data_IF_558654294714
#
_entry.id   IF_558654294714
#
_cell.length_a   1.000
_cell.length_b   1.000
_cell.length_c   1.000
_cell.angle_alpha   90.00
_cell.angle_beta   90.00
_cell.angle_gamma   90.00
#
_symmetry.space_group_name_H-M   'P 1'
#
loop_
_entity.id
_entity.type
_entity.pdbx_description
1 polymer ?
#
# COMPACT_ATOMS: atom_id res chain seq x y z
N UNK A 1 -23.05 -5.54 32.84
CA UNK A 1 -22.68 -6.59 33.40
C UNK A 1 -21.95 -7.67 32.18
N UNK A 2 -20.78 -7.41 31.14
CA UNK A 2 -20.08 -8.24 30.33
C UNK A 2 -19.06 -8.99 30.51
N UNK A 3 -18.75 -9.84 30.89
CA UNK A 3 -17.29 -10.49 31.17
C UNK A 3 -16.40 -10.76 30.29
N UNK A 4 -15.02 -10.20 30.27
CA UNK A 4 -13.48 -10.47 29.76
C UNK A 4 -13.60 -11.19 28.79
N UNK A 5 -12.47 -10.60 28.13
CA UNK A 5 -11.28 -11.57 27.66
C UNK A 5 -9.57 -10.46 28.01
N UNK A 6 -9.12 -10.55 28.77
CA UNK A 6 -7.83 -10.31 28.81
C UNK A 6 -6.99 -11.41 28.02
N UNK A 7 -6.67 -10.79 26.98
CA UNK A 7 -5.46 -11.94 25.89
C UNK A 7 -4.02 -11.07 26.46
N UNK A 8 -3.50 -11.72 27.67
CA UNK A 8 -2.25 -11.43 28.16
C UNK A 8 -1.32 -12.55 27.21
N UNK A 9 -0.74 -12.21 26.43
CA UNK A 9 0.36 -12.59 25.52
C UNK A 9 1.79 -12.03 26.01
N UNK A 10 2.59 -13.13 27.02
CA UNK A 10 3.65 -13.02 27.32
C UNK A 10 4.51 -13.04 26.08
N UNK A 11 5.77 -12.02 27.10
CA UNK A 11 7.61 -12.00 26.54
C UNK A 11 8.00 -13.07 25.76
N UNK A 12 8.06 -12.88 25.00
CA UNK A 12 9.37 -13.45 24.05
C UNK A 12 10.56 -12.25 23.45
N UNK A 13 11.53 -12.10 24.44
CA UNK A 13 13.01 -11.79 23.97
C UNK A 13 13.53 -12.13 22.95
N UNK A 14 13.30 -11.54 21.98
CA UNK A 14 14.15 -12.66 20.95
C UNK A 14 15.62 -11.27 20.72
N UNK A 15 16.78 -11.63 21.61
CA UNK A 15 17.89 -11.39 21.40
C UNK A 15 18.05 -11.83 19.52
N UNK A 16 18.13 -11.24 19.03
CA UNK A 16 18.86 -10.75 17.86
C UNK A 16 19.38 -9.65 17.32
N UNK A 17 20.82 -9.52 18.26
CA UNK A 17 21.91 -8.88 17.59
C UNK A 17 22.35 -9.43 15.94
N UNK A 18 21.73 -8.25 15.15
CA UNK A 18 22.70 -8.94 13.77
C UNK A 18 23.43 -7.36 13.48
N UNK A 19 23.79 -7.16 13.42
CA UNK A 19 25.02 -5.83 12.72
C UNK A 19 25.19 -6.50 11.53
N UNK A 20 24.79 -5.09 10.59
CA UNK A 20 25.09 -4.49 9.39
C UNK A 20 24.99 -3.37 9.03
N UNK A 21 25.27 -2.50 9.44
CA UNK A 21 25.21 -0.77 8.69
C UNK A 21 25.00 -1.33 7.61
N UNK A 22 24.48 -1.07 6.88
CA UNK A 22 24.37 -1.20 5.38
C UNK A 22 23.76 0.13 5.02
N UNK A 23 24.22 1.19 4.40
CA UNK A 23 23.61 2.59 4.08
C UNK A 23 22.70 2.04 3.72
N UNK A 24 21.04 2.38 4.06
CA UNK A 24 20.16 1.78 3.69
C UNK A 24 20.15 2.69 2.06
N UNK A 25 20.09 1.85 0.85
CA UNK A 25 19.68 2.46 -0.28
C UNK A 25 18.66 2.56 -0.02
N UNK A 26 17.69 3.94 -0.33
CA UNK A 26 16.40 4.16 -0.79
C UNK A 26 15.96 3.58 -1.70
N UNK A 27 14.84 2.52 -1.40
CA UNK A 27 13.82 1.54 -2.45
C UNK A 27 13.99 2.33 -3.85
N UNK A 28 13.91 1.70 -4.65
CA UNK A 28 13.33 2.20 -5.92
C UNK A 28 12.07 2.73 -6.10
N UNK A 29 11.70 3.43 -6.69
CA UNK A 29 10.21 3.92 -7.47
C UNK A 29 9.79 2.94 -8.04
N UNK A 30 8.07 2.42 -7.65
CA UNK A 30 7.59 1.22 -8.48
C UNK A 30 6.86 2.17 -9.11
N UNK A 31 6.66 2.00 -10.41
CA UNK A 31 5.19 2.45 -11.24
C UNK A 31 4.86 1.26 -12.18
N UNK A 32 3.56 0.87 -11.41
CA UNK A 32 2.64 -0.39 -12.54
C UNK A 32 1.72 0.40 -13.30
N UNK A 33 1.24 -1.22 -14.41
CA UNK A 33 0.00 -0.47 -14.76
C UNK A 33 -0.46 -1.64 -15.10
N UNK A 34 -1.60 -1.68 -15.49
CA UNK A 34 -2.50 -2.95 -15.79
C UNK A 34 -3.34 -2.72 -16.68
N UNK A 35 -3.31 -3.14 -17.88
CA UNK A 35 -4.14 -3.10 -19.09
C UNK A 35 -5.25 -4.62 -18.86
N UNK A 36 -6.60 -4.11 -18.77
CA UNK A 36 -7.28 -5.29 -18.38
C UNK A 36 -8.57 -5.38 -19.07
N UNK A 37 -9.62 -6.19 -18.67
CA UNK A 37 -10.62 -6.39 -19.34
C UNK A 37 -11.53 -5.03 -19.62
N UNK A 38 -11.78 -4.43 -18.45
CA UNK A 38 -12.89 -3.15 -18.06
C UNK A 38 -12.00 -2.21 -18.50
N UNK A 39 -10.90 -1.87 -18.17
CA UNK A 39 -10.32 -0.61 -18.16
C UNK A 39 -8.48 -0.61 -17.93
N UNK A 40 -7.93 0.23 -18.11
CA UNK A 40 -6.77 0.66 -17.70
C UNK A 40 -6.20 1.27 -16.24
N UNK A 41 -5.78 0.52 -15.57
CA UNK A 41 -5.33 0.99 -13.97
C UNK A 41 -3.79 1.54 -13.87
N UNK A 42 -2.88 2.26 -13.35
CA UNK A 42 -1.70 2.59 -13.15
C UNK A 42 -1.52 2.62 -11.38
N UNK A 43 -0.97 2.14 -10.97
CA UNK A 43 -0.30 2.36 -9.40
C UNK A 43 1.41 3.33 -9.66
N UNK A 44 1.86 4.35 -8.92
CA UNK A 44 2.92 4.62 -8.40
C UNK A 44 2.79 5.15 -7.21
N UNK A 45 4.61 4.07 -6.52
CA UNK A 45 4.42 4.02 -5.10
C UNK A 45 6.18 4.56 -5.32
N UNK A 46 6.30 5.51 -4.01
CA UNK A 46 7.67 6.35 -3.99
C UNK A 46 7.82 6.34 -2.54
N UNK A 47 8.57 5.46 -1.57
CA UNK A 47 9.19 5.38 -0.40
C UNK A 47 10.47 5.85 -0.29
N UNK A 48 10.80 6.59 0.06
CA UNK A 48 12.10 7.15 0.56
C UNK A 48 12.30 7.97 1.46
N UNK A 49 13.63 7.68 2.52
CA UNK A 49 14.10 8.52 3.52
C UNK A 49 15.09 9.89 2.81
N UNK A 50 14.71 10.64 3.98
CA UNK A 50 15.60 11.70 3.23
C UNK A 50 17.06 11.99 3.14
N UNK A 51 17.61 12.59 2.48
CA UNK A 51 19.02 13.13 2.97
C UNK A 51 19.37 13.84 4.30
N UNK A 52 20.34 12.77 4.86
CA UNK A 52 21.06 13.35 6.14
C UNK A 52 20.29 13.04 7.29
N UNK A 53 19.31 11.32 6.42
CA UNK A 53 18.51 11.47 7.96
C UNK A 53 17.72 10.21 7.54
N UNK A 54 17.75 9.41 8.53
CA UNK A 54 17.66 7.65 8.35
C UNK A 54 15.57 7.88 9.18
N UNK A 55 15.73 8.52 10.08
CA UNK A 55 14.69 8.18 10.43
C UNK A 55 13.21 8.84 10.01
N UNK A 56 13.84 10.09 9.51
CA UNK A 56 12.58 10.86 8.30
C UNK A 56 12.85 10.24 6.76
N UNK A 57 11.48 10.23 6.12
CA UNK A 57 11.16 9.84 5.04
C UNK A 57 9.58 10.92 4.31
N UNK A 58 9.55 9.89 2.77
CA UNK A 58 8.08 10.36 2.27
C UNK A 58 7.79 9.53 1.70
N UNK A 59 6.59 9.00 1.90
CA UNK A 59 5.79 8.11 1.36
C UNK A 59 4.52 8.49 0.62
N UNK A 60 4.36 8.38 -1.04
CA UNK A 60 3.50 8.39 -1.40
C UNK A 60 2.85 7.24 -2.61
N UNK A 61 1.69 7.01 -3.21
CA UNK A 61 1.36 6.47 -3.83
C UNK A 61 -0.18 7.08 -4.53
N UNK A 62 0.29 6.77 -5.80
CA UNK A 62 -0.58 7.39 -6.31
C UNK A 62 -1.14 6.42 -7.45
N UNK A 63 -2.82 6.83 -7.44
CA UNK A 63 -3.23 5.75 -8.21
C UNK A 63 -4.41 6.10 -9.10
N UNK A 64 -4.69 5.37 -10.27
CA UNK A 64 -5.45 5.94 -11.40
C UNK A 64 -5.80 4.79 -12.17
N UNK A 65 -7.37 5.32 -12.40
CA UNK A 65 -7.97 4.17 -13.14
C UNK A 65 -9.03 4.26 -13.84
N UNK A 66 -9.35 3.76 -15.28
CA UNK A 66 -10.43 4.80 -16.23
C UNK A 66 -10.91 3.01 -16.85
N UNK A 67 -12.18 3.12 -16.65
CA UNK A 67 -12.57 2.22 -17.62
C UNK A 67 -12.53 2.64 -19.23
N UNK A 68 -12.61 1.26 -20.28
CA UNK A 68 -12.37 2.24 -21.61
C UNK A 68 -13.47 2.49 -22.66
N UNK A 69 -14.83 2.52 -21.52
CA UNK A 69 -15.89 3.30 -21.66
C UNK A 69 -15.97 5.00 -21.41
N UNK A 70 -15.02 4.82 -20.29
CA UNK A 70 -15.41 6.42 -19.92
C UNK A 70 -13.93 7.58 -20.48
N UNK A 71 -14.37 8.66 -20.86
CA UNK A 71 -13.85 9.87 -21.30
C UNK A 71 -13.24 10.43 -20.38
N UNK A 72 -12.95 10.30 -19.07
CA UNK A 72 -12.40 11.21 -17.94
C UNK A 72 -12.33 10.00 -17.09
N UNK A 73 -11.00 9.71 -16.26
CA UNK A 73 -11.27 8.80 -15.08
C UNK A 73 -11.67 9.28 -14.10
N UNK A 74 -12.70 9.21 -13.14
CA UNK A 74 -13.41 9.54 -11.79
C UNK A 74 -12.41 8.92 -10.38
N UNK A 75 -11.46 7.88 -10.87
CA UNK A 75 -11.14 6.88 -9.97
C UNK A 75 -9.53 7.29 -9.68
N UNK A 76 -9.28 7.93 -8.82
CA UNK A 76 -8.45 8.29 -8.80
C UNK A 76 -7.73 9.03 -7.10
N UNK A 77 -6.84 8.23 -7.01
CA UNK A 77 -6.39 8.28 -5.19
C UNK A 77 -4.72 9.23 -5.11
N UNK A 78 -4.16 9.55 -4.68
CA UNK A 78 -2.88 10.49 -4.31
C UNK A 78 -2.97 10.71 -2.77
N UNK A 79 -1.55 10.15 -2.50
CA UNK A 79 -1.39 10.51 -0.64
C UNK A 79 0.11 11.22 -1.29
N UNK A 80 0.44 11.60 -0.27
CA UNK A 80 1.80 12.25 -0.13
C UNK A 80 2.03 12.77 1.55
N UNK A 81 2.75 12.00 2.12
CA UNK A 81 3.11 11.73 3.53
C UNK A 81 4.66 11.93 3.67
N UNK A 82 4.71 12.69 4.89
CA UNK A 82 6.41 12.43 5.82
C UNK A 82 6.10 11.05 6.35
N UNK A 83 7.13 10.26 7.16
CA UNK A 83 7.20 9.37 7.78
C UNK A 83 7.91 9.72 8.72
N UNK A 84 7.84 9.37 10.07
CA UNK A 84 9.04 8.92 11.22
C UNK A 84 9.27 8.01 11.81
N UNK A 85 10.11 7.40 11.81
CA UNK A 85 10.39 5.89 12.52
C UNK A 85 10.83 6.45 13.83
N UNK A 86 9.65 5.65 14.65
CA UNK A 86 9.53 5.62 16.24
C UNK A 86 10.55 4.47 16.60
N UNK A 87 10.45 3.29 16.18
CA UNK A 87 11.11 1.79 16.35
C UNK A 87 10.91 1.94 15.30
N UNK A 88 12.19 0.81 15.08
CA UNK A 88 12.54 0.00 13.99
C UNK A 88 11.18 -0.67 13.49
N UNK A 89 11.21 -0.47 11.91
CA UNK A 89 10.16 -0.93 11.04
C UNK A 89 8.67 -0.44 11.38
N UNK A 90 8.40 0.70 12.49
CA UNK A 90 7.33 1.42 12.77
C UNK A 90 7.32 2.58 12.91
N UNK A 91 6.64 3.45 11.61
CA UNK A 91 7.00 4.67 11.46
C UNK A 91 5.60 5.24 11.79
N UNK A 92 5.76 6.82 12.42
CA UNK A 92 4.36 7.42 12.02
C UNK A 92 4.33 8.14 10.30
N UNK A 93 3.15 8.62 10.17
CA UNK A 93 2.62 9.04 9.03
C UNK A 93 2.10 9.90 9.27
N UNK A 94 1.58 11.35 8.64
CA UNK A 94 1.26 12.58 8.14
C UNK A 94 1.72 12.90 7.18
N UNK A 95 0.04 13.54 6.73
CA UNK A 95 0.36 14.29 5.06
C UNK A 95 -0.92 14.35 4.48
N UNK A 96 -1.29 14.35 3.70
CA UNK A 96 -2.46 14.49 2.90
C UNK A 96 -3.52 13.32 2.29
N UNK A 97 -4.07 13.40 1.86
CA UNK A 97 -4.80 12.55 0.59
C UNK A 97 -5.66 12.55 -0.40
N UNK A 98 -6.02 12.42 -1.36
CA UNK A 98 -6.72 13.19 -2.22
C UNK A 98 -7.61 11.85 -2.85
N UNK A 99 -9.01 12.68 -3.37
CA UNK A 99 -9.55 11.37 -4.37
C UNK A 99 -10.51 12.93 -4.56
N UNK A 100 -10.88 12.28 -5.86
CA UNK A 100 -11.86 12.97 -6.94
C UNK A 100 -12.88 13.65 -5.96
N UNK A 101 -13.84 12.42 -5.21
CA UNK A 101 -14.91 12.34 -4.14
C UNK A 101 -14.81 12.96 -2.92
N UNK A 102 -13.90 12.90 -2.15
CA UNK A 102 -13.37 13.75 -0.85
C UNK A 102 -12.66 14.56 -0.89
N UNK A 103 -12.33 15.24 -1.67
CA UNK A 103 -11.31 16.57 -2.00
C UNK A 103 -9.73 15.95 -1.76
N UNK A 104 -9.22 17.39 -1.02
CA UNK A 104 -7.65 16.92 -0.12
C UNK A 104 -8.10 17.39 0.98
N UNK A 105 -7.69 16.27 1.60
CA UNK A 105 -8.16 15.97 3.23
C UNK A 105 -6.63 16.01 4.09
N UNK A 106 -6.29 16.28 5.03
CA UNK A 106 -5.28 15.57 5.95
C UNK A 106 -5.42 14.43 6.38
N UNK A 107 -4.59 13.79 6.57
CA UNK A 107 -3.68 12.25 7.16
C UNK A 107 -2.93 11.68 8.10
N UNK A 108 -3.28 11.07 9.28
CA UNK A 108 -1.94 10.58 9.74
C UNK A 108 -2.74 9.20 10.27
N UNK A 109 -1.49 8.59 10.56
CA UNK A 109 -1.69 6.99 11.21
C UNK A 109 -0.47 6.37 11.47
N UNK A 110 -0.18 4.94 11.57
CA UNK A 110 0.94 4.07 11.80
C UNK A 110 1.74 3.10 10.13
N UNK A 111 2.48 3.27 10.07
CA UNK A 111 2.92 2.13 9.17
C UNK A 111 3.93 1.46 9.81
N UNK A 112 3.48 0.08 9.61
CA UNK A 112 4.48 -1.15 9.94
C UNK A 112 5.04 -1.95 8.86
N UNK A 113 6.49 -1.58 8.26
CA UNK A 113 6.74 -2.28 7.21
C UNK A 113 7.92 -3.44 7.16
N UNK A 114 8.03 -4.44 7.00
CA UNK A 114 8.91 -5.28 7.26
C UNK A 114 9.41 -6.29 5.91
N UNK A 115 10.58 -6.27 5.83
CA UNK A 115 11.43 -7.34 4.70
C UNK A 115 11.72 -8.27 5.71
N UNK A 116 11.29 -9.59 5.30
CA UNK A 116 11.81 -10.96 5.66
C UNK A 116 12.48 -11.82 4.51
N UNK A 117 13.34 -12.20 4.26
CA UNK A 117 13.85 -12.88 3.59
C UNK A 117 13.29 -12.46 1.63
N UNK A 118 12.60 -13.45 1.19
CA UNK A 118 11.75 -12.87 -0.41
C UNK A 118 10.36 -12.25 0.05
N UNK A 119 10.25 -11.84 1.28
CA UNK A 119 8.62 -11.82 1.48
C UNK A 119 8.73 -10.15 2.52
N UNK A 120 7.88 -9.07 1.66
CA UNK A 120 7.57 -7.91 2.38
C UNK A 120 6.22 -7.95 3.05
N UNK A 121 5.86 -7.21 3.66
CA UNK A 121 4.84 -7.07 4.97
C UNK A 121 4.70 -5.74 5.04
N UNK A 122 3.94 -4.82 4.62
CA UNK A 122 3.10 -3.45 4.88
C UNK A 122 2.09 -3.70 5.73
N UNK A 123 1.61 -3.20 6.82
CA UNK A 123 0.58 -2.80 7.31
C UNK A 123 0.65 -1.15 7.76
N UNK A 124 -0.67 -0.31 7.06
CA UNK A 124 -0.43 1.09 7.01
C UNK A 124 -2.29 1.61 8.06
N UNK A 125 -2.82 1.30 9.52
CA UNK A 125 -3.72 2.07 9.25
C UNK A 125 -3.62 3.94 9.64
N UNK A 126 -4.48 4.30 9.37
CA UNK A 126 -4.92 5.74 8.92
C UNK A 126 -5.97 6.39 9.28
N UNK A 127 -6.06 7.47 9.98
CA UNK A 127 -7.53 8.68 9.60
C UNK A 127 -7.10 9.18 8.69
N UNK A 128 -8.57 9.58 8.03
CA UNK A 128 -8.09 10.96 6.61
C UNK A 128 -9.88 11.55 7.23
N UNK A 129 -9.07 12.89 7.01
CA UNK A 129 -9.86 13.82 7.99
C UNK A 129 -10.03 13.86 9.11
N UNK A 130 -9.38 15.07 9.77
CA UNK A 130 -9.48 14.73 10.87
C UNK A 130 -11.54 15.55 11.72
N UNK A 131 -12.66 15.73 10.92
CA UNK A 131 -13.51 15.73 11.36
C UNK A 131 -15.16 15.06 11.37
N UNK A 132 -16.14 15.41 11.40
CA UNK A 132 -16.91 14.80 11.71
C UNK A 132 -17.81 13.72 10.49
N UNK A 133 -17.19 13.46 9.41
CA UNK A 133 -16.76 12.90 8.13
C UNK A 133 -15.34 11.94 7.79
N UNK A 134 -14.49 11.83 9.04
CA UNK A 134 -13.21 11.04 9.22
C UNK A 134 -13.54 9.75 8.66
N UNK A 135 -12.79 9.32 8.40
CA UNK A 135 -12.52 7.70 7.31
C UNK A 135 -11.21 7.09 8.39
N UNK A 136 -11.99 6.31 8.96
CA UNK A 136 -10.79 5.23 9.46
C UNK A 136 -10.51 4.56 8.25
N UNK A 137 -8.76 3.83 7.52
CA UNK A 137 -8.75 3.53 7.31
C UNK A 137 -7.53 2.50 6.82
N UNK A 138 -7.53 0.85 6.57
CA UNK A 138 -6.71 -0.14 6.78
C UNK A 138 -6.25 -0.60 5.71
N UNK A 139 -5.16 -0.50 5.37
CA UNK A 139 -4.28 -0.78 4.11
C UNK A 139 -3.31 -1.96 4.83
N UNK A 140 -3.41 -3.20 4.10
CA UNK A 140 -2.12 -4.43 4.22
C UNK A 140 -1.66 -4.51 2.94
N UNK A 141 -0.37 -5.28 2.57
CA UNK A 141 0.35 -5.43 1.86
C UNK A 141 1.29 -6.49 1.86
N UNK A 142 1.27 -7.72 1.31
CA UNK A 142 1.88 -9.09 1.07
C UNK A 142 2.51 -8.96 -0.30
N UNK A 143 4.03 -8.81 -0.18
CA UNK A 143 4.60 -9.00 -1.47
C UNK A 143 5.51 -10.23 -1.59
N UNK A 144 5.56 -11.44 -1.88
CA UNK A 144 6.74 -12.45 -1.91
C UNK A 144 7.41 -12.54 -3.50
N UNK A 145 8.93 -12.30 -3.18
CA UNK A 145 10.01 -12.38 -4.90
C UNK A 145 10.88 -13.45 -4.72
N UNK A 146 10.46 -14.85 -4.39
CA UNK A 146 11.62 -16.14 -4.13
C UNK A 146 12.61 -15.73 -5.88
N UNK A 147 13.75 -16.45 -5.29
CA UNK A 147 14.24 -15.92 -6.87
C UNK A 147 14.57 -17.29 -7.58
N UNK A 148 14.35 -17.74 -8.35
CA UNK A 148 14.33 -18.69 -9.65
C UNK A 148 15.84 -19.08 -10.36
N UNK A 149 15.62 -17.83 -10.71
CA UNK A 149 17.69 -17.80 -11.19
C UNK A 149 18.31 -16.39 -10.61
N UNK A 150 19.35 -16.33 -11.60
CA UNK A 150 20.40 -15.09 -11.01
C UNK A 150 19.71 -14.27 -11.89
N UNK A 151 18.86 -13.86 -12.96
CA UNK A 151 18.29 -12.99 -13.28
C UNK A 151 16.81 -13.06 -13.45
N UNK A 152 15.93 -14.05 -12.59
CA UNK A 152 14.48 -14.31 -12.82
C UNK A 152 14.44 -14.40 -11.14
N UNK A 153 12.91 -13.69 -10.82
CA UNK A 153 12.52 -14.14 -9.97
C UNK A 153 10.95 -14.10 -10.24
N UNK A 154 9.97 -14.83 -9.27
CA UNK A 154 9.13 -14.94 -9.17
C UNK A 154 8.28 -14.04 -8.21
N UNK A 155 7.26 -13.60 -8.76
CA UNK A 155 6.66 -12.41 -8.20
C UNK A 155 5.03 -12.86 -8.17
N UNK A 156 4.56 -12.37 -6.66
CA UNK A 156 3.68 -12.41 -6.28
C UNK A 156 2.69 -11.41 -5.23
N UNK A 157 1.42 -10.46 -5.28
CA UNK A 157 1.48 -9.85 -4.40
C UNK A 157 0.00 -9.87 -4.15
N UNK A 158 0.09 -9.64 -2.69
CA UNK A 158 -1.89 -9.73 -2.39
C UNK A 158 -1.67 -8.52 -1.50
N UNK A 159 -2.58 -6.80 -2.07
CA UNK A 159 -2.62 -5.58 -1.42
C UNK A 159 -4.06 -6.20 -1.16
N UNK A 160 -4.75 -5.47 0.11
CA UNK A 160 -5.99 -5.40 0.72
C UNK A 160 -6.20 -3.77 1.43
N UNK A 161 -7.15 -3.20 0.92
CA UNK A 161 -7.64 -2.00 1.81
C UNK A 161 -8.82 -1.82 1.94
N UNK A 162 -9.15 -1.47 3.62
CA UNK A 162 -10.73 -1.29 3.94
C UNK A 162 -11.26 0.40 4.43
N UNK A 163 -12.42 0.66 4.15
CA UNK A 163 -12.27 1.83 5.11
C UNK A 163 -13.47 2.49 4.92
N UNK A 164 -14.16 2.84 6.31
CA UNK A 164 -15.05 3.18 6.81
C UNK A 164 -15.43 4.59 7.53
N UNK A 165 -16.43 5.18 7.40
CA UNK A 165 -16.87 6.73 7.98
C UNK A 165 -17.14 6.42 9.62
N UNK A 166 -15.65 7.37 10.38
CA UNK A 166 -15.94 6.90 11.68
C UNK A 166 -17.22 7.47 12.45
N UNK A 167 -18.05 8.34 12.02
CA UNK A 167 -19.56 8.89 12.57
C UNK A 167 -20.59 7.28 12.64
N UNK A 168 -20.63 6.99 11.21
CA UNK A 168 -21.93 5.99 11.35
C UNK A 168 -21.47 4.78 10.88
N UNK A 169 -20.14 4.06 10.50
CA UNK A 169 -19.72 2.75 10.12
C UNK A 169 -19.53 2.73 8.66
N UNK A 170 -20.34 3.94 7.51
CA UNK A 170 -20.58 3.55 6.33
C UNK A 170 -19.33 3.36 5.67
N UNK A 171 -19.39 2.62 5.34
CA UNK A 171 -18.45 1.55 4.34
C UNK A 171 -18.03 2.51 2.71
N UNK A 172 -16.71 3.36 2.97
CA UNK A 172 -16.17 4.45 1.86
C UNK A 172 -15.87 3.18 1.12
N UNK A 173 -14.71 2.67 1.12
CA UNK A 173 -14.28 1.84 0.10
C UNK A 173 -13.10 0.63 0.42
N UNK A 174 -13.28 -0.57 -0.01
CA UNK A 174 -12.47 -1.31 -0.13
C UNK A 174 -11.86 -1.93 -1.10
N UNK A 175 -11.02 -2.84 -0.90
CA UNK A 175 -10.32 -3.18 -2.67
C UNK A 175 -9.56 -4.59 -1.89
N UNK A 176 -9.33 -5.41 -3.09
CA UNK A 176 -8.13 -6.55 -3.49
C UNK A 176 -7.32 -6.52 -4.53
N UNK A 177 -6.33 -6.25 -4.40
CA UNK A 177 -4.98 -6.12 -5.92
C UNK A 177 -4.96 -7.75 -5.70
N UNK A 178 -4.45 -8.63 -6.32
CA UNK A 178 -3.75 -9.81 -6.67
C UNK A 178 -2.84 -9.14 -7.49
N UNK A 179 -1.46 -10.16 -7.96
CA UNK A 179 -0.57 -10.18 -8.81
C UNK A 179 -0.02 -11.50 -9.07
N UNK A 180 0.05 -12.21 -10.00
CA UNK A 180 1.10 -13.09 -10.06
C UNK A 180 2.37 -12.96 -11.44
N UNK A 181 3.02 -13.04 -11.31
CA UNK A 181 4.03 -12.82 -12.43
C UNK A 181 5.46 -13.09 -12.21
N UNK A 182 6.42 -12.43 -13.26
CA UNK A 182 7.75 -12.79 -13.27
C UNK A 182 8.77 -11.66 -13.03
N UNK A 183 9.43 -11.52 -12.13
CA UNK A 183 10.67 -10.35 -12.28
C UNK A 183 11.87 -10.92 -13.38
N UNK A 184 12.17 -10.14 -14.28
CA UNK A 184 13.34 -10.12 -14.84
C UNK A 184 14.11 -8.71 -14.95
N UNK A 185 15.12 -8.75 -13.96
CA UNK A 185 15.82 -7.59 -13.48
C UNK A 185 14.96 -6.14 -12.91
N UNK A 186 14.72 -5.40 -13.63
CA UNK A 186 14.00 -3.90 -12.85
C UNK A 186 12.54 -3.72 -13.66
N UNK A 187 11.91 -4.84 -14.27
CA UNK A 187 10.67 -5.35 -15.00
C UNK A 187 10.01 -6.40 -14.36
N UNK A 188 8.89 -6.53 -13.82
CA UNK A 188 7.85 -7.58 -13.66
C UNK A 188 6.84 -7.40 -14.23
N UNK A 189 6.36 -8.58 -14.86
CA UNK A 189 5.34 -8.85 -15.83
C UNK A 189 4.45 -9.85 -15.27
N UNK A 190 3.20 -10.35 -15.63
CA UNK A 190 2.08 -11.08 -15.19
C UNK A 190 0.67 -10.69 -15.48
N UNK A 191 -0.10 -11.48 -14.45
CA UNK A 191 -1.58 -11.53 -14.44
C UNK A 191 -1.74 -10.43 -13.53
N UNK A 192 -2.78 -9.85 -13.18
CA UNK A 192 -3.57 -8.92 -11.83
C UNK A 192 -5.15 -8.99 -12.39
N UNK A 193 -5.03 -9.20 -10.84
CA UNK A 193 -6.65 -9.06 -10.76
C UNK A 193 -7.15 -7.85 -9.97
N UNK A 194 -7.95 -6.28 -10.00
CA UNK A 194 -8.54 -5.58 -9.39
C UNK A 194 -9.67 -5.71 -8.81
N UNK A 195 -10.19 -6.00 -7.24
CA UNK A 195 -11.56 -6.01 -7.04
C UNK A 195 -12.10 -4.88 -6.12
N UNK A 196 -12.62 -3.78 -6.63
CA UNK A 196 -12.73 -2.67 -6.14
C UNK A 196 -14.30 -2.82 -5.23
N UNK A 197 -14.71 -1.88 -4.31
CA UNK A 197 -15.47 -1.75 -3.93
C UNK A 197 -15.92 -0.24 -3.41
N UNK A 198 -17.14 0.02 -3.57
CA UNK A 198 -17.11 1.52 -3.07
C UNK A 198 -18.95 2.03 -2.43
N UNK A 199 -18.89 2.65 -1.73
CA UNK A 199 -20.10 3.06 -0.82
C UNK A 199 -20.57 2.84 -0.17
N UNK A 200 -21.70 2.50 0.41
CA UNK A 200 -22.35 1.90 1.50
C UNK A 200 -22.68 0.70 1.24
N UNK A 201 -23.71 1.06 -0.60
CA UNK A 201 -24.08 -0.93 -1.00
C UNK A 201 -22.78 -1.37 -1.52
N UNK A 202 -21.64 -0.90 -1.51
CA UNK A 202 -20.61 -1.88 -2.13
C UNK A 202 -20.33 -2.32 -3.24
N UNK A 203 -20.66 -1.13 -4.02
CA UNK A 203 -20.78 -1.48 -5.32
C UNK A 203 -19.35 -1.70 -6.15
N UNK A 204 -19.43 -3.09 -6.68
CA UNK A 204 -18.10 -3.91 -6.86
C UNK A 204 -17.41 -3.56 -8.43
N UNK A 205 -16.65 -2.98 -8.94
CA UNK A 205 -15.64 -2.96 -9.86
C UNK A 205 -14.49 -3.88 -10.06
N UNK A 206 -14.82 -5.08 -11.12
CA UNK A 206 -13.07 -6.25 -11.26
C UNK A 206 -12.53 -5.51 -12.48
N UNK A 207 -11.89 -5.22 -12.51
CA UNK A 207 -10.62 -5.36 -13.52
C UNK A 207 -10.01 -6.48 -13.73
N UNK A 208 -9.44 -7.16 -14.51
CA UNK A 208 -8.88 -8.48 -15.06
C UNK A 208 -8.00 -7.91 -16.55
N UNK A 209 -6.69 -8.39 -16.27
CA UNK A 209 -5.54 -8.52 -17.11
C UNK A 209 -3.92 -8.92 -16.98
N UNK A 210 -3.36 -7.88 -17.46
CA UNK A 210 -2.21 -8.07 -17.70
C UNK A 210 -1.41 -7.01 -17.14
N UNK A 211 -0.19 -7.32 -16.21
CA UNK A 211 0.24 -6.19 -15.74
C UNK A 211 1.85 -5.88 -16.07
N UNK A 212 2.46 -4.92 -16.09
CA UNK A 212 3.79 -4.58 -16.25
C UNK A 212 4.11 -3.45 -15.02
N UNK A 213 5.21 -3.72 -14.25
CA UNK A 213 5.55 -2.60 -13.44
C UNK A 213 7.60 -2.12 -13.27
N UNK A 214 7.86 -1.29 -13.34
CA UNK A 214 9.43 -0.91 -13.38
C UNK A 214 9.81 -0.34 -11.90
N UNK A 215 11.02 -0.82 -11.98
CA UNK A 215 10.99 -0.64 -10.56
C UNK A 215 12.23 0.74 -11.17
N UNK A 216 11.99 2.42 -10.74
CA UNK A 216 12.59 3.50 -11.52
C UNK A 216 13.68 4.39 -10.32
N UNK A 217 14.45 4.24 -10.28
CA UNK A 217 15.78 5.17 -9.75
C UNK A 217 16.26 4.55 -8.56
N UNK A 218 17.09 3.89 -9.08
CA UNK A 218 17.88 3.35 -7.62
C UNK A 218 18.98 4.43 -7.89
#
# INVERSE_FOLDING_TARGET
>A
MKKMLFITACLMPLLFYSQNNIHGSNPPVIFEALAGNKGFASQMTINKTFEGSKKLGFFSVANISSKWTEDNSKDAMIQANITFEVIKDIRLVAGSHYTPTTGFRPTAGFMYSRNFNDFLLVVNPRCIGFSKNSIAEGFIMAEYKPKISENWNLYSRVQGLYSETIRDGEHARSYLMLRLGVSHKFITFGAGANFDSYGPFKESKQNYGIFASARLFN
#
